data_IF_607559305100
#
_entry.id   IF_607559305100
#
_cell.length_a   1.000
_cell.length_b   1.000
_cell.length_c   1.000
_cell.angle_alpha   90.00
_cell.angle_beta   90.00
_cell.angle_gamma   90.00
#
_symmetry.space_group_name_H-M   'P 1'
#
loop_
_entity.id
_entity.type
_entity.pdbx_description
1 polymer ?
#
# COMPACT_ATOMS: atom_id res chain seq x y z
N UNK A 1 -14.13 5.45 -8.73
CA UNK A 1 -13.59 5.12 -6.70
C UNK A 1 -12.90 6.00 -6.09
N UNK A 2 -13.00 5.63 -5.16
CA UNK A 2 -12.29 6.12 -3.42
C UNK A 2 -10.74 6.71 -3.71
N UNK A 3 -10.26 7.33 -3.10
CA UNK A 3 -9.23 7.62 -2.77
C UNK A 3 -9.02 7.55 -1.24
N UNK A 4 -7.66 7.11 -1.22
CA UNK A 4 -6.89 6.82 0.63
C UNK A 4 -5.90 8.02 0.86
N UNK A 5 -5.22 8.76 1.57
CA UNK A 5 -3.88 9.87 1.80
C UNK A 5 -3.44 8.43 2.88
N UNK A 6 -1.84 8.08 2.15
CA UNK A 6 -0.58 7.48 2.75
C UNK A 6 -0.11 8.59 3.52
N UNK A 7 -0.12 8.56 4.41
CA UNK A 7 0.62 10.20 5.39
C UNK A 7 1.01 9.11 6.96
N UNK A 8 1.49 8.36 7.13
CA UNK A 8 2.02 7.84 8.42
C UNK A 8 2.11 9.20 9.31
N UNK A 9 1.57 9.39 10.78
CA UNK A 9 1.53 10.02 11.43
C UNK A 9 0.81 11.48 11.23
N UNK A 10 -0.07 11.68 10.37
CA UNK A 10 -1.05 12.63 10.33
C UNK A 10 -2.40 11.96 10.83
N UNK A 11 -3.00 13.52 11.01
CA UNK A 11 -4.29 13.45 11.59
C UNK A 11 -4.87 13.63 10.72
N UNK A 12 -6.12 12.79 10.68
CA UNK A 12 -7.73 12.77 10.18
C UNK A 12 -7.91 13.68 9.27
N UNK A 13 -7.91 15.09 10.12
CA UNK A 13 -8.13 15.98 9.39
C UNK A 13 -6.96 16.45 8.78
N UNK A 14 -5.02 16.31 8.87
CA UNK A 14 -4.25 16.10 7.79
C UNK A 14 -4.42 15.53 6.40
N UNK A 15 -4.70 14.13 6.81
CA UNK A 15 -5.19 13.44 5.45
C UNK A 15 -6.74 13.90 4.66
N UNK A 16 -7.57 14.53 5.41
CA UNK A 16 -8.86 14.86 4.53
C UNK A 16 -8.60 16.14 3.70
N UNK A 17 -7.43 16.81 4.82
CA UNK A 17 -7.35 18.23 3.57
C UNK A 17 -6.36 17.59 2.32
N UNK A 18 -5.12 16.98 2.26
CA UNK A 18 -4.66 16.18 1.52
C UNK A 18 -5.34 15.28 0.26
N UNK A 19 -6.80 14.83 0.66
CA UNK A 19 -7.77 14.12 -0.20
C UNK A 19 -8.53 15.64 -0.91
N UNK A 20 -8.94 16.54 -0.59
CA UNK A 20 -9.73 17.79 -1.18
C UNK A 20 -8.92 18.36 -1.78
N UNK A 21 -7.45 18.69 -1.80
CA UNK A 21 -6.59 19.27 -3.00
C UNK A 21 -6.23 18.12 -4.15
N UNK A 22 -6.50 16.68 -3.82
CA UNK A 22 -5.81 16.01 -4.57
C UNK A 22 -7.56 15.91 -5.69
N UNK A 23 -8.60 15.96 -5.61
CA UNK A 23 -10.11 16.10 -6.06
C UNK A 23 -9.95 17.35 -6.59
N UNK A 24 -9.44 18.39 -6.06
CA UNK A 24 -9.31 19.97 -7.07
C UNK A 24 -8.94 19.81 -7.89
N UNK A 25 -7.57 18.80 -8.07
CA UNK A 25 -6.33 18.79 -9.04
C UNK A 25 -7.46 17.62 -10.46
N UNK A 26 -7.70 16.79 -9.92
CA UNK A 26 -8.83 15.53 -10.28
C UNK A 26 -10.44 16.21 -11.45
N UNK A 27 -10.72 17.11 -10.75
CA UNK A 27 -12.06 17.96 -11.39
C UNK A 27 -11.64 18.71 -11.72
N UNK A 28 -10.36 19.52 -11.94
CA UNK A 28 -9.84 20.55 -12.87
C UNK A 28 -9.40 19.61 -14.31
N UNK A 29 -8.83 18.97 -14.71
CA UNK A 29 -8.70 18.12 -15.28
C UNK A 29 -9.61 17.06 -15.99
N UNK A 30 -10.85 17.14 -15.48
CA UNK A 30 -12.37 16.41 -15.69
C UNK A 30 -11.95 14.77 -15.64
N UNK A 31 -11.21 14.35 -14.98
CA UNK A 31 -10.46 12.92 -14.84
C UNK A 31 -11.45 12.42 -13.33
N UNK A 32 -11.30 11.02 -13.24
CA UNK A 32 -11.50 10.88 -12.22
C UNK A 32 -10.56 9.72 -11.56
N UNK A 33 -10.54 9.67 -10.27
CA UNK A 33 -9.35 8.97 -9.82
C UNK A 33 -8.91 7.42 -9.74
N UNK A 34 -10.06 7.23 -10.36
CA UNK A 34 -9.65 5.79 -11.41
C UNK A 34 -8.72 5.59 -12.64
N UNK A 35 -9.41 6.65 -13.70
CA UNK A 35 -8.75 6.76 -14.71
C UNK A 35 -7.63 7.48 -14.33
N UNK A 36 -6.95 8.45 -13.89
CA UNK A 36 -5.89 8.85 -13.39
C UNK A 36 -4.80 7.74 -12.60
N UNK A 37 -5.11 7.45 -11.80
CA UNK A 37 -4.53 6.05 -11.27
C UNK A 37 -3.99 4.89 -12.09
N UNK A 38 -5.04 4.72 -13.04
CA UNK A 38 -4.80 3.86 -14.60
C UNK A 38 -3.65 3.89 -15.02
N UNK A 39 -3.64 5.31 -15.57
CA UNK A 39 -2.48 6.06 -16.06
C UNK A 39 -1.23 5.93 -15.31
N UNK A 40 -1.40 6.35 -14.30
CA UNK A 40 0.04 5.91 -13.53
C UNK A 40 0.59 4.45 -13.40
N UNK A 41 -0.67 3.84 -13.74
CA UNK A 41 0.19 2.07 -13.49
C UNK A 41 0.34 1.53 -14.31
N UNK A 42 -0.23 2.13 -15.33
CA UNK A 42 0.73 1.85 -17.63
C UNK A 42 1.82 2.37 -17.10
N UNK A 43 2.23 3.62 -16.64
CA UNK A 43 3.56 3.92 -16.86
C UNK A 43 4.57 3.24 -16.01
N UNK A 44 4.08 3.16 -14.80
CA UNK A 44 5.10 2.32 -13.61
C UNK A 44 5.24 0.80 -13.83
N UNK A 45 4.20 0.69 -14.48
CA UNK A 45 3.98 -0.77 -15.09
C UNK A 45 5.66 -1.37 -16.19
N UNK A 46 5.15 -0.04 -17.17
CA UNK A 46 6.25 -0.28 -18.12
C UNK A 46 7.68 0.31 -17.84
N UNK A 47 8.00 0.86 -16.93
CA UNK A 47 9.12 0.90 -15.88
C UNK A 47 9.65 -0.41 -15.55
N UNK A 48 8.77 -0.98 -14.63
CA UNK A 48 8.94 -2.35 -14.13
C UNK A 48 9.67 -3.27 -14.91
N UNK A 49 9.08 -2.84 -16.02
CA UNK A 49 9.87 -3.95 -16.97
C UNK A 49 10.63 -3.70 -17.63
N UNK A 50 11.08 -2.84 -17.16
CA UNK A 50 12.33 -2.62 -18.22
C UNK A 50 12.19 -1.56 -18.88
N UNK A 51 11.07 -1.11 -19.83
CA UNK A 51 10.58 -0.22 -20.53
C UNK A 51 10.18 -0.49 -22.21
N UNK A 52 9.68 -2.23 -22.42
CA UNK A 52 9.62 -2.68 -23.49
C UNK A 52 9.52 -1.97 -24.77
N UNK A 53 9.62 -1.79 -25.63
CA UNK A 53 9.31 -0.63 -26.91
C UNK A 53 8.20 -0.88 -27.43
N UNK A 54 7.16 -2.04 -27.44
CA UNK A 54 5.61 -2.64 -27.86
C UNK A 54 5.23 -2.45 -26.47
N UNK A 55 5.18 -2.25 -25.83
CA UNK A 55 4.16 -1.98 -24.46
C UNK A 55 4.46 -0.39 -23.87
N UNK A 56 4.99 0.64 -24.85
CA UNK A 56 5.14 2.00 -24.23
C UNK A 56 3.69 2.32 -23.95
N UNK A 57 3.33 2.97 -22.72
CA UNK A 57 1.99 3.53 -22.53
C UNK A 57 1.43 4.68 -23.75
N UNK A 58 0.44 4.86 -24.10
CA UNK A 58 -0.21 5.44 -24.90
C UNK A 58 -0.09 7.13 -24.76
N UNK A 59 -0.58 8.51 -24.97
CA UNK A 59 -0.20 9.69 -25.06
C UNK A 59 -1.00 10.05 -23.88
N UNK A 60 -2.38 9.24 -24.25
CA UNK A 60 -3.86 9.49 -23.09
C UNK A 60 -3.32 8.82 -21.50
N UNK A 61 -2.47 7.78 -21.51
CA UNK A 61 -2.08 7.13 -20.28
C UNK A 61 -0.96 8.00 -19.86
N UNK A 62 -0.20 8.56 -20.58
CA UNK A 62 0.87 10.07 -19.95
C UNK A 62 0.36 10.85 -18.99
N UNK A 63 -0.52 11.32 -19.93
CA UNK A 63 -1.38 12.25 -19.39
C UNK A 63 -2.31 12.05 -18.44
N UNK A 64 -2.92 11.03 -18.20
CA UNK A 64 -3.30 10.55 -17.35
C UNK A 64 -2.97 10.09 -15.82
N UNK A 65 -1.17 9.70 -15.90
CA UNK A 65 -0.08 9.87 -15.09
C UNK A 65 -0.12 10.92 -14.96
N UNK A 66 0.28 12.26 -15.64
CA UNK A 66 0.85 13.20 -15.14
C UNK A 66 -0.21 14.06 -13.73
N UNK A 67 -1.60 13.46 -14.30
CA UNK A 67 -2.62 14.01 -13.77
C UNK A 67 -2.92 13.61 -12.04
N UNK A 68 -2.39 12.14 -12.31
CA UNK A 68 -2.13 11.31 -11.07
C UNK A 68 -1.14 12.04 -10.12
N UNK A 69 0.03 11.95 -10.70
CA UNK A 69 1.12 12.31 -9.89
C UNK A 69 1.20 14.34 -9.67
N UNK A 70 0.39 14.88 -10.69
CA UNK A 70 0.04 15.87 -9.86
C UNK A 70 -0.72 16.53 -8.96
N UNK A 71 -1.98 15.24 -8.72
CA UNK A 71 -2.54 15.18 -7.32
C UNK A 71 -2.00 14.78 -6.30
N UNK A 72 -1.29 13.52 -6.64
CA UNK A 72 -0.29 13.12 -5.17
C UNK A 72 0.51 14.29 -4.14
N UNK A 73 0.83 15.33 -5.66
CA UNK A 73 2.13 15.98 -5.20
C UNK A 73 1.27 17.45 -3.89
N UNK A 74 -0.48 18.01 -5.00
CA UNK A 74 -1.17 18.36 -4.55
C UNK A 74 -1.72 17.88 -2.87
N UNK A 75 -1.89 16.78 -2.67
CA UNK A 75 -2.57 15.99 -1.32
C UNK A 75 -1.35 15.71 -0.82
N UNK A 76 -0.04 15.48 -1.05
CA UNK A 76 1.47 15.67 0.29
C UNK A 76 1.37 17.27 0.72
N UNK A 77 1.62 18.10 -0.25
CA UNK A 77 1.83 19.49 0.22
C UNK A 77 0.19 20.08 0.67
N UNK A 78 -0.84 19.60 0.79
CA UNK A 78 -1.81 20.09 1.57
C UNK A 78 -1.85 19.29 3.21
N UNK A 79 -2.04 17.82 2.56
CA UNK A 79 -1.90 16.78 3.97
C UNK A 79 -0.23 17.52 5.31
N UNK A 80 0.62 17.91 4.46
CA UNK A 80 1.55 17.99 5.20
C UNK A 80 2.29 19.29 5.46
N UNK A 81 1.17 20.28 5.46
CA UNK A 81 1.38 21.61 5.62
C UNK A 81 2.18 21.74 7.00
N UNK A 82 3.41 22.48 7.23
CA UNK A 82 4.10 22.61 8.12
C UNK A 82 4.39 21.72 8.56
N UNK A 83 4.90 20.47 8.12
CA UNK A 83 5.85 19.57 8.76
C UNK A 83 7.14 19.62 8.11
N UNK A 84 8.25 19.01 8.89
CA UNK A 84 9.94 19.22 8.75
C UNK A 84 9.60 18.18 7.34
N UNK A 85 10.93 18.66 6.42
CA UNK A 85 11.28 17.76 5.19
C UNK A 85 11.45 16.41 5.72
N UNK A 86 12.17 16.51 6.84
CA UNK A 86 12.36 15.07 6.98
C UNK A 86 10.87 14.44 7.46
N UNK A 87 10.33 14.57 8.05
CA UNK A 87 8.81 13.90 8.00
C UNK A 87 8.38 13.59 6.95
N UNK A 88 8.22 14.94 6.21
CA UNK A 88 6.98 14.80 4.73
C UNK A 88 7.91 14.27 3.81
N UNK A 89 9.19 14.01 3.38
CA UNK A 89 9.99 12.54 2.68
C UNK A 89 9.74 11.57 3.05
N UNK A 90 9.29 11.15 4.16
CA UNK A 90 8.51 9.22 4.82
C UNK A 90 6.84 9.46 4.08
N UNK A 91 6.62 10.54 3.59
CA UNK A 91 4.80 10.28 3.38
C UNK A 91 4.59 9.30 1.71
N UNK A 92 3.83 8.50 1.67
CA UNK A 92 3.57 7.45 0.46
C UNK A 92 2.90 8.47 -0.59
N UNK A 93 1.89 9.18 -0.50
CA UNK A 93 1.31 10.29 -1.07
C UNK A 93 -0.05 9.72 -1.55
N UNK A 94 -0.58 10.01 -2.82
CA UNK A 94 -2.34 9.13 -2.96
C UNK A 94 -2.10 7.81 -2.73
N UNK A 95 -3.09 7.28 -2.47
CA UNK A 95 -3.26 5.89 -2.93
C UNK A 95 -5.17 5.56 -3.76
N UNK A 96 -5.41 4.63 -4.30
CA UNK A 96 -6.71 4.34 -5.34
C UNK A 96 -7.22 3.59 -4.00
N UNK A 97 -8.23 3.81 -4.22
CA UNK A 97 -9.16 2.79 -2.81
C UNK A 97 -9.90 1.91 -4.11
N UNK A 98 -9.37 0.33 -3.93
CA UNK A 98 -9.46 -0.30 -4.75
C UNK A 98 -10.42 -1.90 -3.65
N UNK A 99 -10.21 -2.00 -3.08
CA UNK A 99 -10.36 -3.12 -1.94
C UNK A 99 -10.71 -2.01 -0.77
N UNK A 100 -11.91 -1.71 -0.18
CA UNK A 100 -12.12 -0.58 1.08
C UNK A 100 -11.73 -1.31 2.26
N UNK A 101 -12.60 -2.95 2.34
CA UNK A 101 -12.52 -3.57 3.23
C UNK A 101 -10.96 -3.89 3.71
N UNK A 102 -10.04 -3.80 3.06
CA UNK A 102 -8.68 -4.41 3.27
C UNK A 102 -7.96 -3.18 3.63
N UNK A 103 -7.95 -1.96 2.78
CA UNK A 103 -7.02 -0.78 2.68
C UNK A 103 -7.63 0.01 4.40
N UNK A 104 -9.16 -0.03 4.55
CA UNK A 104 -9.38 0.43 5.38
C UNK A 104 -9.97 0.32 6.82
N UNK A 105 -9.62 -1.10 6.99
CA UNK A 105 -9.36 -2.28 8.08
C UNK A 105 -8.63 -1.70 9.41
N UNK A 106 -9.38 -1.39 10.95
CA UNK A 106 -8.61 -0.76 11.74
C UNK A 106 -7.79 -2.07 12.26
N UNK A 107 -6.64 -1.74 13.07
CA UNK A 107 -5.65 -2.89 13.21
C UNK A 107 -5.86 -4.41 13.61
N UNK A 108 -7.09 -4.37 14.34
CA UNK A 108 -7.37 -5.38 15.09
C UNK A 108 -8.16 -6.32 13.77
N UNK A 109 -8.49 -5.79 13.52
CA UNK A 109 -9.12 -6.58 12.01
C UNK A 109 -8.28 -6.87 11.01
N UNK A 110 -7.64 -5.94 10.73
CA UNK A 110 -6.21 -6.37 9.90
C UNK A 110 -5.26 -7.48 10.28
N UNK A 111 -5.11 -7.31 11.89
CA UNK A 111 -4.29 -8.54 12.07
C UNK A 111 -5.29 -9.65 12.49
N UNK A 112 -6.31 -9.95 12.78
CA UNK A 112 -6.93 -11.18 12.84
C UNK A 112 -7.30 -11.88 11.31
N UNK A 113 -7.61 -10.70 10.25
CA UNK A 113 -7.72 -11.18 8.93
C UNK A 113 -6.65 -11.60 8.15
N UNK A 114 -5.12 -10.79 8.72
CA UNK A 114 -3.97 -11.93 8.17
C UNK A 114 -3.39 -13.13 8.58
N UNK A 115 -4.07 -13.08 9.87
CA UNK A 115 -4.11 -14.83 10.49
C UNK A 115 -5.24 -15.52 9.91
N UNK A 116 -6.27 -15.63 9.45
CA UNK A 116 -7.27 -16.17 9.05
C UNK A 116 -6.52 -16.61 7.27
N UNK A 117 -5.97 -15.66 6.55
CA UNK A 117 -5.61 -16.33 4.87
C UNK A 117 -4.57 -16.92 5.47
N UNK A 118 -3.23 -16.76 6.27
CA UNK A 118 -2.27 -17.78 6.38
C UNK A 118 -2.11 -19.07 7.21
N UNK A 119 -3.34 -18.69 7.38
CA UNK A 119 -4.19 -20.29 8.28
C UNK A 119 -4.56 -20.91 6.84
N UNK A 120 -4.86 -20.43 6.19
CA UNK A 120 -5.77 -20.60 4.88
C UNK A 120 -5.34 -21.16 3.76
N UNK A 121 -3.59 -20.81 3.73
CA UNK A 121 -3.06 -20.56 2.49
C UNK A 121 -2.24 -22.26 2.70
N UNK A 122 -2.46 -22.66 1.63
CA UNK A 122 -2.35 -23.98 1.14
C UNK A 122 -0.81 -24.14 0.03
N UNK A 123 -0.15 -22.97 -0.15
CA UNK A 123 0.87 -23.05 -0.66
C UNK A 123 0.61 -23.08 -2.60
N UNK A 124 -0.57 -23.73 -3.32
CA UNK A 124 -0.89 -23.56 -4.10
C UNK A 124 -1.15 -22.47 -5.42
N UNK A 125 -0.76 -21.49 -4.50
CA UNK A 125 -1.33 -20.53 -5.27
C UNK A 125 -0.74 -19.92 -6.67
N UNK A 126 -0.91 -19.34 -7.29
CA UNK A 126 -0.31 -18.80 -8.96
C UNK A 126 0.28 -17.32 -8.87
N UNK A 127 -0.21 -17.05 -7.78
CA UNK A 127 -0.13 -15.52 -7.44
C UNK A 127 0.02 -14.85 -6.20
N UNK A 128 0.88 -14.31 -6.06
CA UNK A 128 0.93 -13.61 -4.04
C UNK A 128 -0.25 -12.89 -4.01
N UNK A 129 -0.51 -13.29 -2.83
CA UNK A 129 -2.16 -12.16 -2.03
C UNK A 129 -2.15 -11.04 -1.49
N UNK A 130 -2.05 -9.85 -2.66
CA UNK A 130 -1.81 -8.40 -1.92
C UNK A 130 -2.32 -8.10 -0.53
N UNK A 131 -3.52 -8.82 -0.07
CA UNK A 131 -4.38 -8.82 0.83
C UNK A 131 -3.39 -8.59 1.90
N UNK A 132 -2.52 -9.54 1.94
CA UNK A 132 -1.56 -9.85 3.07
C UNK A 132 -0.69 -8.50 3.37
N UNK A 133 -0.07 -8.23 2.37
CA UNK A 133 0.47 -6.43 2.40
C UNK A 133 -0.19 -5.63 2.74
N UNK A 134 -0.99 -5.25 2.19
CA UNK A 134 -2.38 -4.37 2.22
C UNK A 134 -2.91 -4.26 3.65
N UNK A 135 -3.22 -5.50 4.51
CA UNK A 135 -3.32 -5.37 6.26
C UNK A 135 -2.21 -5.29 6.61
N UNK A 136 -1.41 -5.25 5.96
CA UNK A 136 -0.01 -5.01 7.04
C UNK A 136 0.23 -3.92 7.12
N UNK A 137 -0.22 -2.93 5.98
CA UNK A 137 -0.20 -1.35 5.86
C UNK A 137 -0.98 -0.64 6.54
N UNK A 138 -2.04 -1.26 6.96
CA UNK A 138 -3.93 -0.58 7.63
C UNK A 138 -3.34 -1.11 8.74
N UNK A 139 -2.73 -1.87 9.09
CA UNK A 139 -2.63 -2.14 10.67
C UNK A 139 -1.23 -1.24 11.24
N UNK A 140 -1.05 -0.71 10.46
CA UNK A 140 0.70 -0.14 10.88
C UNK A 140 -0.09 1.68 10.29
N UNK A 141 -1.20 1.87 10.19
CA UNK A 141 -1.66 3.31 9.26
C UNK A 141 -0.97 4.13 10.31
N UNK A 142 -1.18 3.82 11.63
CA UNK A 142 -1.80 5.20 12.51
C UNK A 142 -0.15 4.93 13.43
N UNK A 143 1.02 4.18 13.01
CA UNK A 143 1.95 4.33 13.77
C UNK A 143 2.80 6.03 13.46
N UNK A 144 3.41 6.38 14.51
CA UNK A 144 4.47 7.74 14.12
C UNK A 144 5.24 7.39 13.43
N UNK A 145 5.91 6.47 13.35
CA UNK A 145 7.18 6.13 13.26
C UNK A 145 7.42 5.18 12.02
N UNK A 146 7.38 6.06 11.11
CA UNK A 146 6.98 5.37 9.91
C UNK A 146 8.16 4.50 9.19
N UNK A 147 9.73 4.67 9.85
CA UNK A 147 10.56 3.78 9.46
C UNK A 147 10.29 2.69 9.91
N UNK A 148 9.63 2.55 11.25
CA UNK A 148 9.44 1.35 11.79
C UNK A 148 8.57 0.66 11.71
N UNK A 149 6.92 1.36 10.96
CA UNK A 149 5.99 0.93 10.27
C UNK A 149 6.36 0.27 8.93
N UNK A 150 7.32 0.82 8.52
CA UNK A 150 7.86 0.26 6.75
C UNK A 150 8.31 -1.19 7.24
N UNK A 151 9.41 -1.13 8.49
CA UNK A 151 10.23 -2.54 8.38
C UNK A 151 9.13 -3.98 8.86
N UNK A 152 8.17 -3.23 9.50
CA UNK A 152 7.25 -4.23 10.19
C UNK A 152 6.26 -5.19 9.06
N UNK A 153 5.58 -3.75 8.36
CA UNK A 153 5.11 -4.37 7.04
C UNK A 153 6.07 -5.16 5.97
N UNK A 154 7.55 -4.75 5.97
CA UNK A 154 8.52 -5.66 4.99
C UNK A 154 8.58 -6.62 5.61
N UNK A 155 8.93 -7.18 6.54
CA UNK A 155 9.25 -8.58 7.19
C UNK A 155 8.15 -9.34 7.26
N UNK A 156 6.79 -8.92 7.26
CA UNK A 156 5.46 -9.73 7.16
C UNK A 156 5.82 -10.19 5.70
N UNK A 157 5.78 -9.19 4.87
CA UNK A 157 5.57 -9.21 3.32
C UNK A 157 7.20 -10.17 2.82
N UNK A 158 8.04 -10.29 3.68
CA UNK A 158 9.50 -10.90 3.24
C UNK A 158 8.76 -12.28 3.77
N UNK A 159 8.35 -12.46 5.01
CA UNK A 159 7.94 -13.92 5.36
C UNK A 159 6.84 -14.32 4.18
N UNK A 160 6.44 -13.75 4.13
CA UNK A 160 4.83 -14.38 3.23
C UNK A 160 5.30 -14.90 2.11
N UNK A 161 6.41 -14.29 1.68
CA UNK A 161 7.03 -14.75 -0.21
C UNK A 161 7.31 -16.49 -0.48
N UNK A 162 7.80 -17.01 0.26
CA UNK A 162 8.18 -18.21 0.37
C UNK A 162 7.30 -19.19 0.73
N UNK A 163 5.72 -18.62 1.44
CA UNK A 163 4.96 -19.56 2.04
C UNK A 163 3.90 -19.41 0.59
N UNK A 164 3.74 -18.52 0.05
CA UNK A 164 3.11 -17.77 -0.92
C UNK A 164 3.60 -18.77 -2.48
N UNK A 165 4.65 -18.81 -2.61
CA UNK A 165 5.38 -19.39 -3.52
C UNK A 165 6.07 -20.94 -3.05
N UNK A 166 5.09 -21.64 -2.23
CA UNK A 166 5.46 -23.07 -1.60
C UNK A 166 5.36 -23.72 -2.73
N UNK A 167 4.21 -24.14 -3.65
CA UNK A 167 3.80 -24.75 -4.77
C UNK A 167 4.97 -25.25 -5.45
N UNK A 168 6.15 -23.84 -5.76
CA UNK A 168 7.48 -23.88 -6.85
C UNK A 168 8.34 -25.13 -6.09
N UNK A 169 7.89 -24.98 -4.57
CA UNK A 169 8.96 -26.10 -3.97
C UNK A 169 8.33 -27.51 -3.24
N UNK A 170 7.78 -28.26 -3.93
CA UNK A 170 6.76 -29.53 -2.83
C UNK A 170 7.46 -30.20 -2.56
N UNK A 171 8.85 -30.15 -2.30
CA UNK A 171 9.56 -31.03 -1.28
C UNK A 171 9.91 -30.53 -0.35
N UNK A 172 9.58 -28.88 0.02
CA UNK A 172 9.97 -28.51 1.24
C UNK A 172 8.45 -28.32 1.75
N UNK A 173 8.61 -28.55 3.55
CA UNK A 173 7.29 -28.44 4.54
C UNK A 173 6.52 -26.84 4.18
N UNK A 174 5.48 -26.87 4.31
CA UNK A 174 4.92 -25.41 4.04
C UNK A 174 4.38 -25.06 5.75
N UNK A 175 4.98 -25.70 6.65
CA UNK A 175 4.12 -25.94 8.14
C UNK A 175 5.57 -24.48 8.68
N UNK A 176 7.35 -24.99 8.42
CA UNK A 176 7.85 -23.54 8.99
C UNK A 176 7.65 -22.47 8.14
N UNK A 177 7.78 -22.51 7.27
CA UNK A 177 7.20 -20.71 6.18
C UNK A 177 5.87 -20.57 6.45
N UNK A 178 4.60 -21.57 7.06
CA UNK A 178 3.83 -20.30 7.91
C UNK A 178 3.58 -19.71 9.27
N UNK A 179 4.52 -20.66 9.80
CA UNK A 179 5.24 -20.32 11.10
C UNK A 179 5.96 -18.85 10.88
N UNK A 180 6.89 -18.85 9.78
CA UNK A 180 7.39 -17.60 9.99
C UNK A 180 6.71 -16.51 9.64
N UNK A 181 5.41 -16.32 8.65
CA UNK A 181 4.85 -15.24 8.79
C UNK A 181 3.73 -15.13 9.75
N UNK A 182 3.37 -16.07 10.31
CA UNK A 182 3.02 -15.95 12.06
C UNK A 182 3.98 -15.67 13.01
N UNK A 183 4.81 -15.37 13.37
CA UNK A 183 5.70 -14.83 13.88
C UNK A 183 6.28 -13.47 13.51
N UNK A 184 6.07 -12.98 12.03
CA UNK A 184 6.66 -11.78 11.49
C UNK A 184 4.86 -10.74 12.01
N UNK A 185 3.53 -11.31 12.17
CA UNK A 185 2.25 -10.97 12.27
C UNK A 185 2.90 -10.42 13.59
N UNK A 186 2.92 -11.30 14.73
CA UNK A 186 3.37 -11.14 16.09
C UNK A 186 4.10 -10.13 16.40
N UNK A 187 5.49 -10.08 15.90
CA UNK A 187 6.14 -8.95 15.64
C UNK A 187 5.48 -7.34 15.35
N UNK A 188 4.77 -7.74 14.52
CA UNK A 188 3.85 -6.77 13.70
C UNK A 188 2.73 -6.37 14.78
N UNK A 189 2.27 -7.08 15.27
CA UNK A 189 1.34 -6.38 16.19
C UNK A 189 1.93 -6.19 17.51
N UNK A 190 3.09 -6.93 18.06
CA UNK A 190 3.80 -6.25 19.13
C UNK A 190 4.10 -4.52 18.96
N UNK A 191 4.75 -4.81 17.73
CA UNK A 191 5.21 -3.39 17.32
C UNK A 191 4.32 -2.02 16.92
N UNK A 192 3.56 -2.43 16.19
CA UNK A 192 2.33 -1.60 16.17
C UNK A 192 1.14 -0.98 17.50
N UNK A 193 1.64 -1.53 18.48
CA UNK A 193 0.68 -1.49 19.96
C UNK A 193 0.73 0.12 20.43
N UNK A 194 -0.28 0.48 20.30
CA UNK A 194 -0.49 2.04 21.07
C UNK A 194 0.53 2.37 22.45
N UNK A 195 1.56 2.94 22.20
CA UNK A 195 2.18 3.21 23.35
C UNK A 195 1.23 4.64 24.36
N UNK A 196 0.95 4.11 25.65
CA UNK A 196 0.36 4.94 26.58
C UNK A 196 1.47 5.39 27.37
#
# INVERSE_FOLDING_TARGET
MDMLMNARGATPEEKQRGIAAAKEVLDRAGMTAEEAAEGSFAVEGWDDMGFPPDQEPSEDEYAAADVWWAASDAAIKACCEGWSDDKRSQVGGLQLLRDPETQLADRTTALARMRAIIQAEDGQGEFTDDRVFLLALAATADMPDSTKARELVTAVTIAYTPLACAGFHPEEPIEPKRQAVLDAIDALEAGSAPRH
#
